data_IF_815459449308
#
_entry.id   IF_815459449308
#
_cell.length_a   1.000
_cell.length_b   1.000
_cell.length_c   1.000
_cell.angle_alpha   90.00
_cell.angle_beta   90.00
_cell.angle_gamma   90.00
#
_symmetry.space_group_name_H-M   'P 1'
#
loop_
_entity.id
_entity.type
_entity.pdbx_description
1 polymer ?
#
# COMPACT_ATOMS: atom_id res chain seq x y z
N UNK A 1 8.71 74.79 10.16
CA UNK A 1 9.08 74.01 8.88
C UNK A 1 8.84 72.49 8.87
N UNK A 2 7.42 72.00 8.44
CA UNK A 2 7.93 70.54 8.78
C UNK A 2 8.33 69.47 7.86
N UNK A 3 9.64 68.97 8.18
CA UNK A 3 10.40 67.84 7.61
C UNK A 3 9.08 67.02 7.01
N UNK A 4 8.49 66.45 6.14
CA UNK A 4 7.92 65.27 5.78
C UNK A 4 9.09 64.41 5.42
N UNK A 5 9.18 63.15 5.95
CA UNK A 5 10.15 61.86 5.56
C UNK A 5 8.91 60.92 4.69
N UNK A 6 9.23 60.65 3.27
CA UNK A 6 8.90 59.60 2.59
C UNK A 6 9.37 58.31 2.59
N UNK A 7 8.77 57.74 3.39
CA UNK A 7 8.96 55.97 3.28
C UNK A 7 8.60 55.51 1.99
N UNK A 8 9.53 54.92 1.44
CA UNK A 8 9.07 54.13 0.20
C UNK A 8 9.22 52.96 0.68
N UNK A 9 7.99 52.24 0.51
CA UNK A 9 7.92 50.71 0.66
C UNK A 9 7.80 50.18 -0.74
N UNK A 10 9.34 49.44 -0.47
CA UNK A 10 9.73 48.56 -1.20
C UNK A 10 8.57 47.14 -1.79
N UNK A 11 7.75 47.32 -2.88
CA UNK A 11 6.98 45.79 -2.74
C UNK A 11 7.73 44.85 -3.27
N UNK A 12 8.74 43.62 -2.78
CA UNK A 12 8.66 43.17 -3.37
C UNK A 12 7.73 42.35 -3.99
N UNK A 13 7.28 42.12 -4.79
CA UNK A 13 6.41 40.89 -5.51
C UNK A 13 7.17 39.35 -5.11
N UNK A 14 6.64 39.32 -4.61
CA UNK A 14 7.00 37.69 -4.68
C UNK A 14 5.99 36.80 -5.45
N UNK A 15 6.28 36.75 -6.95
CA UNK A 15 5.59 36.00 -8.17
C UNK A 15 5.89 34.66 -7.41
N UNK A 16 4.33 34.44 -6.42
CA UNK A 16 4.22 33.05 -6.27
C UNK A 16 3.95 31.81 -7.50
N UNK A 17 4.86 31.84 -8.45
CA UNK A 17 4.78 30.25 -9.71
C UNK A 17 3.69 29.59 -8.75
N UNK A 18 2.31 29.41 -9.16
CA UNK A 18 1.74 28.45 -8.62
C UNK A 18 1.78 27.74 -9.88
N UNK A 19 2.90 26.51 -9.82
CA UNK A 19 3.35 25.61 -10.80
C UNK A 19 2.35 24.75 -10.91
N UNK A 20 1.74 24.87 -12.20
CA UNK A 20 0.03 24.18 -12.40
C UNK A 20 0.42 22.72 -12.29
N UNK A 21 -0.13 21.89 -11.54
CA UNK A 21 0.08 20.26 -11.29
C UNK A 21 -0.19 19.19 -12.43
N UNK A 22 1.02 19.10 -12.75
CA UNK A 22 0.56 18.50 -14.34
C UNK A 22 0.31 16.69 -13.63
N UNK A 23 -0.87 16.16 -13.73
CA UNK A 23 -1.46 14.92 -13.99
C UNK A 23 -1.59 14.22 -15.40
N UNK A 24 -0.34 13.05 -15.29
CA UNK A 24 -0.34 11.93 -16.33
C UNK A 24 -1.85 11.75 -16.94
N UNK A 25 -2.06 11.33 -17.68
CA UNK A 25 -3.19 10.69 -18.56
C UNK A 25 -3.13 9.22 -18.92
N UNK A 26 -3.39 8.56 -20.12
CA UNK A 26 -2.90 7.58 -20.45
C UNK A 26 -1.13 7.39 -20.86
N UNK A 27 -0.95 8.54 -21.46
CA UNK A 27 0.68 8.71 -22.18
C UNK A 27 1.02 9.37 -21.35
N UNK A 28 2.30 8.66 -20.65
CA UNK A 28 3.09 9.90 -19.54
C UNK A 28 3.93 10.38 -20.29
N UNK A 29 3.64 11.81 -19.75
CA UNK A 29 5.28 12.84 -21.10
C UNK A 29 6.60 12.11 -20.35
N UNK A 30 7.32 12.15 -20.54
CA UNK A 30 9.11 12.12 -20.66
C UNK A 30 9.15 13.47 -20.48
N UNK A 31 10.22 13.83 -19.41
CA UNK A 31 11.43 14.87 -19.25
C UNK A 31 12.53 15.03 -19.06
N UNK A 32 13.82 15.16 -19.45
CA UNK A 32 15.15 15.54 -19.50
C UNK A 32 15.18 15.82 -17.62
N UNK A 33 16.02 15.14 -16.91
CA UNK A 33 15.96 15.35 -15.19
C UNK A 33 16.51 16.88 -14.75
N UNK A 34 17.47 17.37 -16.08
CA UNK A 34 17.93 18.38 -15.54
C UNK A 34 16.45 19.83 -15.86
N UNK A 35 15.54 19.21 -16.47
CA UNK A 35 14.62 20.50 -16.66
C UNK A 35 13.73 20.74 -15.45
N UNK A 36 13.64 19.51 -14.97
CA UNK A 36 13.42 19.20 -13.00
C UNK A 36 14.53 19.24 -12.43
N UNK A 37 15.59 19.89 -12.28
CA UNK A 37 16.32 20.09 -10.75
C UNK A 37 17.05 18.90 -10.65
N UNK A 38 17.37 18.09 -11.53
CA UNK A 38 18.00 16.79 -11.28
C UNK A 38 19.43 16.51 -12.40
N UNK A 39 19.93 15.74 -12.09
CA UNK A 39 21.70 15.52 -13.15
C UNK A 39 21.05 14.55 -13.88
N UNK A 40 21.29 14.25 -14.65
CA UNK A 40 21.38 13.16 -16.21
C UNK A 40 22.31 12.63 -15.55
N UNK A 41 23.50 12.37 -15.03
CA UNK A 41 24.35 11.50 -14.92
C UNK A 41 23.95 10.49 -13.66
N UNK A 42 23.03 11.27 -12.70
CA UNK A 42 22.85 10.60 -11.33
C UNK A 42 21.86 10.02 -11.66
N UNK A 43 20.99 10.49 -12.13
CA UNK A 43 19.41 9.28 -12.66
C UNK A 43 20.39 8.17 -13.42
N UNK A 44 21.00 8.43 -14.52
CA UNK A 44 21.89 6.82 -14.90
C UNK A 44 22.98 5.80 -13.93
N UNK A 45 22.96 6.67 -13.10
CA UNK A 45 23.85 5.86 -11.97
C UNK A 45 23.20 4.91 -11.27
N UNK A 46 21.94 6.06 -11.13
CA UNK A 46 20.59 5.31 -9.99
C UNK A 46 19.87 4.00 -10.96
N UNK A 47 20.10 4.08 -12.08
CA UNK A 47 18.90 3.24 -12.96
C UNK A 47 19.89 2.20 -12.46
N UNK A 48 21.07 2.27 -13.03
CA UNK A 48 22.45 1.00 -13.36
C UNK A 48 22.55 0.52 -12.03
N UNK A 49 22.54 1.29 -10.83
CA UNK A 49 22.79 0.76 -9.46
C UNK A 49 21.46 -0.72 -9.50
N UNK A 50 20.26 -0.02 -9.33
CA UNK A 50 18.75 -0.78 -9.63
C UNK A 50 19.01 -1.91 -10.28
N UNK A 51 19.75 -2.04 -11.70
CA UNK A 51 19.93 -3.11 -12.67
C UNK A 51 20.64 -4.06 -11.81
N UNK A 52 21.79 -3.58 -11.17
CA UNK A 52 22.84 -4.65 -10.99
C UNK A 52 23.02 -4.87 -9.66
N UNK A 53 21.89 -4.42 -8.90
CA UNK A 53 21.43 -4.88 -7.77
C UNK A 53 20.02 -5.34 -7.68
N UNK A 54 19.80 -6.31 -8.46
CA UNK A 54 18.16 -6.59 -8.75
C UNK A 54 18.31 -8.13 -7.84
N UNK A 55 17.09 -8.14 -7.12
CA UNK A 55 17.01 -9.53 -6.16
C UNK A 55 17.33 -10.45 -6.79
N UNK A 56 17.96 -11.98 -5.86
CA UNK A 56 18.61 -13.01 -6.69
C UNK A 56 17.81 -13.84 -6.77
N UNK A 57 16.22 -13.74 -6.09
CA UNK A 57 14.95 -14.29 -6.01
C UNK A 57 15.09 -15.08 -7.65
N UNK A 58 14.57 -16.62 -7.17
CA UNK A 58 14.30 -17.12 -8.31
C UNK A 58 13.26 -16.65 -9.08
N UNK A 59 13.28 -16.81 -10.86
CA UNK A 59 12.19 -16.00 -11.64
C UNK A 59 11.34 -16.65 -11.52
N UNK A 60 11.41 -18.41 -11.48
CA UNK A 60 9.77 -19.32 -11.44
C UNK A 60 9.16 -18.98 -10.15
N UNK A 61 8.15 -17.67 -10.37
CA UNK A 61 7.42 -17.66 -9.86
C UNK A 61 7.10 -18.45 -8.91
N UNK A 62 6.17 -19.88 -8.88
CA UNK A 62 6.26 -20.65 -8.19
C UNK A 62 6.90 -21.20 -7.38
N UNK A 63 8.34 -21.53 -7.98
CA UNK A 63 9.25 -21.91 -6.76
C UNK A 63 9.68 -20.83 -5.89
N UNK A 64 9.71 -19.80 -6.26
CA UNK A 64 10.22 -18.16 -5.39
C UNK A 64 8.33 -18.38 -4.47
N UNK A 65 7.90 -18.25 -4.38
CA UNK A 65 6.09 -18.30 -3.69
C UNK A 65 6.39 -19.68 -2.74
N UNK A 66 6.77 -20.88 -3.39
CA UNK A 66 6.72 -21.94 -2.30
C UNK A 66 8.11 -22.20 -1.75
N UNK A 67 9.14 -21.50 -2.06
CA UNK A 67 10.19 -21.29 -0.87
C UNK A 67 9.83 -20.22 0.22
N UNK A 68 8.96 -19.06 0.36
CA UNK A 68 8.82 -18.21 0.72
C UNK A 68 7.89 -18.22 1.57
N UNK A 69 6.75 -19.49 1.35
CA UNK A 69 5.21 -18.88 1.82
C UNK A 69 5.41 -20.38 2.15
N UNK A 70 5.60 -21.43 1.52
CA UNK A 70 5.34 -22.89 1.63
C UNK A 70 5.40 -23.45 2.71
N UNK A 71 5.69 -22.73 4.20
CA UNK A 71 5.91 -23.61 5.61
C UNK A 71 4.28 -23.19 6.29
N UNK A 72 4.00 -22.18 5.80
CA UNK A 72 1.96 -21.43 6.21
C UNK A 72 1.38 -22.68 6.04
N UNK A 73 0.25 -22.57 7.58
CA UNK A 73 -0.44 -23.64 7.64
C UNK A 73 -1.90 -22.82 6.36
N UNK A 74 -2.15 -24.00 5.31
CA UNK A 74 -2.83 -23.72 4.14
C UNK A 74 -2.89 -22.95 3.07
N UNK A 75 -1.02 -22.71 2.97
CA UNK A 75 -0.80 -22.35 2.09
C UNK A 75 -0.94 -23.39 0.85
N UNK A 76 -1.55 -22.45 -0.42
CA UNK A 76 -1.94 -22.97 -1.70
C UNK A 76 -1.30 -22.04 -2.40
N UNK A 77 -1.08 -22.29 -4.09
CA UNK A 77 -1.00 -21.19 -5.15
C UNK A 77 -2.33 -21.87 -5.68
N UNK A 78 -3.27 -20.53 -5.52
CA UNK A 78 -4.08 -20.55 -6.61
C UNK A 78 -4.46 -19.75 -7.57
N UNK A 79 -4.34 -20.56 -8.60
CA UNK A 79 -4.65 -19.92 -10.38
C UNK A 79 -2.86 -19.85 -10.94
N UNK A 80 -3.03 -19.38 -12.21
CA UNK A 80 -1.68 -19.47 -12.91
C UNK A 80 -0.47 -18.97 -12.56
N UNK A 81 0.59 -19.06 -12.65
CA UNK A 81 1.78 -18.46 -12.15
C UNK A 81 2.92 -18.51 -13.61
N UNK A 82 3.55 -17.56 -13.74
CA UNK A 82 4.17 -17.58 -14.96
C UNK A 82 5.97 -17.21 -14.44
N UNK A 83 7.15 -17.09 -15.00
CA UNK A 83 8.37 -17.06 -14.90
C UNK A 83 8.36 -15.21 -14.68
N UNK A 84 8.78 -14.79 -13.87
CA UNK A 84 9.08 -13.17 -13.62
C UNK A 84 10.45 -12.96 -15.09
N UNK A 85 10.09 -11.78 -15.42
CA UNK A 85 11.35 -11.14 -16.51
C UNK A 85 11.96 -10.69 -15.85
N UNK A 86 13.28 -9.84 -16.57
CA UNK A 86 14.53 -9.08 -15.96
C UNK A 86 13.46 -7.52 -15.47
N UNK A 87 14.53 -7.12 -14.44
CA UNK A 87 14.05 -5.79 -13.42
C UNK A 87 13.00 -4.63 -14.68
N UNK A 88 12.31 -4.34 -14.01
CA UNK A 88 12.13 -2.69 -15.23
C UNK A 88 11.40 -1.38 -13.96
N UNK A 89 11.68 -0.41 -13.70
CA UNK A 89 11.19 0.53 -13.24
C UNK A 89 11.35 1.93 -13.84
N UNK A 90 10.63 3.16 -13.14
CA UNK A 90 9.94 4.26 -13.63
C UNK A 90 11.14 4.96 -12.58
N UNK A 91 11.46 6.29 -12.81
CA UNK A 91 12.02 7.07 -11.65
C UNK A 91 11.08 8.64 -12.32
N UNK A 92 10.06 8.72 -11.60
CA UNK A 92 8.63 10.22 -11.82
C UNK A 92 9.28 10.93 -10.65
N UNK A 93 8.76 12.20 -11.24
CA UNK A 93 9.10 13.72 -10.78
C UNK A 93 7.97 14.37 -11.36
N UNK A 94 7.34 14.66 -10.39
CA UNK A 94 6.35 15.65 -11.02
C UNK A 94 5.31 15.37 -11.64
N UNK A 95 4.90 14.19 -11.57
CA UNK A 95 3.85 13.28 -13.33
C UNK A 95 5.01 13.33 -14.35
N UNK A 96 6.09 13.48 -14.55
CA UNK A 96 6.44 13.16 -16.03
C UNK A 96 7.54 12.22 -15.38
N UNK A 97 8.07 11.36 -16.22
CA UNK A 97 8.72 10.56 -16.09
C UNK A 97 10.31 10.90 -16.41
N UNK A 98 11.08 11.20 -15.52
CA UNK A 98 12.48 11.44 -15.92
C UNK A 98 13.70 10.31 -15.96
N UNK A 99 13.12 9.06 -15.41
CA UNK A 99 14.08 7.57 -16.03
C UNK A 99 13.31 6.68 -15.98
N UNK A 100 13.67 5.63 -17.04
CA UNK A 100 13.37 4.47 -17.14
C UNK A 100 13.72 3.23 -17.38
N UNK A 101 13.83 2.30 -16.99
CA UNK A 101 14.73 0.95 -17.72
C UNK A 101 13.58 -0.53 -17.68
N UNK A 102 13.95 -1.57 -18.69
CA UNK A 102 13.39 -2.47 -18.82
C UNK A 102 11.73 -2.76 -19.68
N UNK A 103 11.11 -3.16 -19.24
CA UNK A 103 9.90 -3.42 -20.32
C UNK A 103 8.84 -2.71 -19.29
N UNK A 104 8.52 -1.77 -18.87
CA UNK A 104 7.46 -0.84 -18.11
C UNK A 104 5.90 -1.14 -18.37
N UNK A 105 5.66 -1.40 -19.47
CA UNK A 105 4.53 -1.89 -19.31
C UNK A 105 4.07 -3.63 -19.84
N UNK A 106 4.77 -4.24 -18.80
CA UNK A 106 4.32 -5.58 -18.70
C UNK A 106 3.72 -5.74 -17.73
N UNK A 107 2.27 -6.74 -17.96
CA UNK A 107 1.96 -7.21 -16.85
C UNK A 107 2.56 -7.99 -15.75
N UNK A 108 2.83 -8.01 -14.41
CA UNK A 108 3.85 -8.35 -13.41
C UNK A 108 2.56 -8.62 -12.28
N UNK A 109 2.83 -9.41 -11.49
CA UNK A 109 1.88 -9.67 -10.18
C UNK A 109 2.75 -8.50 -9.24
N UNK A 110 1.88 -7.94 -8.65
CA UNK A 110 2.05 -6.48 -8.09
C UNK A 110 2.39 -6.78 -6.40
N UNK A 111 1.70 -8.08 -6.05
CA UNK A 111 2.42 -8.60 -4.61
C UNK A 111 1.17 -7.67 -3.68
N UNK A 112 2.07 -7.09 -2.79
CA UNK A 112 1.63 -6.37 -1.33
C UNK A 112 1.99 -5.01 -1.94
N UNK A 113 1.74 -4.27 -2.91
CA UNK A 113 1.55 -3.03 -3.74
C UNK A 113 0.02 -3.24 -4.08
N UNK A 114 -0.19 -3.91 -3.84
CA UNK A 114 -2.41 -4.01 -4.46
C UNK A 114 -2.73 -3.33 -3.07
N UNK A 115 -2.10 -4.00 -1.54
CA UNK A 115 -2.63 -3.08 -0.69
C UNK A 115 -2.64 -1.92 -1.03
N UNK A 116 -1.57 -0.89 -1.85
CA UNK A 116 -1.91 0.56 -1.79
C UNK A 116 -3.15 1.04 -2.66
N UNK A 117 -3.22 0.23 -3.57
CA UNK A 117 -4.55 0.11 -4.04
C UNK A 117 -6.16 -0.09 -3.67
N UNK A 118 -5.97 -0.81 -2.65
CA UNK A 118 -7.11 -0.89 -1.36
C UNK A 118 -7.30 -0.05 -1.07
N UNK A 119 -6.11 0.70 -0.50
CA UNK A 119 -5.99 2.02 0.63
C UNK A 119 -6.62 3.24 -0.07
N UNK A 120 -6.53 2.69 -1.44
CA UNK A 120 -7.00 4.53 -1.98
C UNK A 120 -8.40 4.17 -1.99
N UNK A 121 -8.77 2.72 -2.79
CA UNK A 121 -10.19 1.94 -2.89
C UNK A 121 -10.79 2.72 -1.20
N UNK A 122 -9.94 2.67 -0.41
CA UNK A 122 -11.00 3.13 0.92
C UNK A 122 -11.10 4.42 1.69
N UNK A 123 -9.86 5.19 0.65
CA UNK A 123 -9.91 6.42 0.62
C UNK A 123 -11.23 7.09 -0.35
N UNK A 124 -11.49 6.48 -1.28
CA UNK A 124 -12.25 6.97 -2.51
C UNK A 124 -13.86 6.31 -1.14
N UNK A 125 -13.78 5.35 -0.81
CA UNK A 125 -15.18 4.89 -0.08
C UNK A 125 -15.34 6.06 0.99
N UNK A 126 -14.54 6.21 1.53
CA UNK A 126 -14.59 7.58 2.88
C UNK A 126 -14.53 8.77 2.07
N UNK A 127 -14.52 9.03 1.26
CA UNK A 127 -14.65 10.15 0.59
C UNK A 127 -16.21 10.11 0.02
N UNK A 128 -16.77 9.28 -0.52
CA UNK A 128 -18.03 9.27 -0.58
C UNK A 128 -19.13 9.34 0.71
N UNK A 129 -18.28 9.19 1.81
CA UNK A 129 -19.27 8.97 3.41
C UNK A 129 -19.63 7.66 3.28
N UNK A 130 -19.24 6.76 2.93
CA UNK A 130 -19.69 4.96 3.28
C UNK A 130 -19.15 4.64 4.78
N UNK A 131 -18.51 5.44 4.96
CA UNK A 131 -18.04 5.11 6.28
C UNK A 131 -17.30 5.79 6.98
N UNK A 132 -17.07 6.10 8.43
CA UNK A 132 -15.85 7.27 9.24
C UNK A 132 -14.77 6.15 9.16
N UNK A 133 -13.52 6.47 9.32
CA UNK A 133 -12.67 5.99 10.49
C UNK A 133 -12.62 5.23 11.86
N UNK A 134 -13.31 5.99 13.11
CA UNK A 134 -13.35 5.98 14.19
C UNK A 134 -14.85 5.03 14.12
N UNK A 135 -15.42 4.40 12.91
CA UNK A 135 -16.82 3.80 13.04
C UNK A 135 -16.11 2.11 13.01
N UNK A 136 -17.27 1.57 13.63
CA UNK A 136 -17.04 0.11 14.14
C UNK A 136 -17.67 -1.06 12.88
N UNK A 137 -16.90 -1.60 12.72
CA UNK A 137 -17.45 -2.89 11.81
C UNK A 137 -18.23 -3.51 12.18
N UNK A 138 -18.40 -3.88 13.43
CA UNK A 138 -19.76 -4.51 13.71
C UNK A 138 -21.13 -3.67 13.03
N UNK A 139 -21.14 -2.85 12.86
CA UNK A 139 -22.08 -1.73 12.55
C UNK A 139 -22.18 -1.80 10.84
N UNK A 140 -21.49 -2.32 10.15
CA UNK A 140 -21.39 -2.59 8.88
C UNK A 140 -21.60 -3.65 8.37
N UNK A 141 -20.69 -5.06 8.86
CA UNK A 141 -20.96 -6.68 8.66
C UNK A 141 -21.70 -7.02 9.86
N UNK A 142 -22.55 -7.72 9.46
CA UNK A 142 -23.11 -8.38 10.53
C UNK A 142 -23.21 -9.84 10.47
N UNK A 143 -22.18 -10.40 9.74
CA UNK A 143 -22.09 -12.09 9.63
C UNK A 143 -21.68 -13.06 10.31
N UNK A 144 -21.64 -11.98 11.54
CA UNK A 144 -20.96 -12.71 13.14
C UNK A 144 -18.94 -12.09 12.77
N UNK A 145 -18.15 -11.62 12.30
CA UNK A 145 -16.74 -11.90 12.18
C UNK A 145 -16.46 -10.84 13.30
N UNK A 146 -17.31 -9.63 13.10
CA UNK A 146 -17.18 -8.33 14.33
C UNK A 146 -17.81 -8.45 15.85
N UNK A 147 -18.66 -9.56 16.17
CA UNK A 147 -19.51 -9.51 17.14
C UNK A 147 -19.23 -10.18 18.49
N UNK A 148 -17.74 -10.87 18.40
CA UNK A 148 -17.24 -10.99 19.73
C UNK A 148 -16.80 -9.92 20.38
N UNK A 149 -16.26 -9.66 21.86
CA UNK A 149 -15.54 -9.14 23.08
C UNK A 149 -14.57 -7.93 22.60
N UNK A 150 -14.10 -9.12 21.47
CA UNK A 150 -12.71 -8.00 21.06
C UNK A 150 -12.59 -8.21 19.96
N UNK A 151 -13.44 -8.36 19.32
CA UNK A 151 -13.25 -8.05 17.49
C UNK A 151 -15.08 -7.00 17.37
N UNK A 152 -15.31 -6.36 18.41
CA UNK A 152 -16.60 -5.55 18.63
C UNK A 152 -16.34 -4.01 18.35
N UNK A 153 -14.67 -4.00 18.77
CA UNK A 153 -14.20 -2.42 19.19
C UNK A 153 -13.85 -2.46 17.84
N UNK A 154 -13.01 -3.38 17.06
CA UNK A 154 -12.63 -3.01 15.79
C UNK A 154 -12.96 -1.84 14.91
N UNK A 155 -12.38 -0.86 14.56
CA UNK A 155 -12.94 0.26 13.69
C UNK A 155 -12.07 0.34 12.57
N UNK A 156 -12.39 1.02 11.15
CA UNK A 156 -12.16 0.92 10.14
C UNK A 156 -10.28 1.49 10.26
N UNK A 157 -10.24 2.28 10.98
CA UNK A 157 -8.82 2.95 11.27
C UNK A 157 -8.11 1.92 11.72
N UNK A 158 -8.42 0.75 12.48
CA UNK A 158 -7.19 -0.28 12.74
C UNK A 158 -7.40 -1.24 11.91
N UNK A 159 -8.55 -1.37 10.74
CA UNK A 159 -8.00 -2.31 9.53
C UNK A 159 -6.97 -1.48 9.11
N UNK A 160 -6.90 -0.40 8.66
CA UNK A 160 -6.68 0.21 7.48
C UNK A 160 -4.68 0.22 7.68
N UNK A 161 -4.71 0.72 9.15
CA UNK A 161 -3.21 0.86 9.59
C UNK A 161 -2.85 -0.55 10.08
N UNK A 162 -3.27 -1.52 9.94
CA UNK A 162 -2.88 -3.18 10.59
C UNK A 162 -2.74 -3.03 11.68
N UNK A 163 -3.89 -2.47 12.94
CA UNK A 163 -3.53 -2.69 14.12
C UNK A 163 -5.23 -3.39 14.71
N UNK A 164 -5.66 -3.74 13.96
CA UNK A 164 -7.04 -4.24 14.12
C UNK A 164 -6.94 -5.40 15.39
N UNK A 165 -5.85 -6.37 15.26
CA UNK A 165 -5.58 -7.59 16.20
C UNK A 165 -6.76 -8.34 15.91
N UNK A 166 -7.61 -8.58 14.71
CA UNK A 166 -8.59 -9.23 14.62
C UNK A 166 -8.62 -10.83 14.72
N UNK A 167 -9.18 -11.76 15.39
CA UNK A 167 -9.50 -12.89 15.47
C UNK A 167 -11.01 -13.90 15.20
N UNK A 168 -10.16 -14.69 14.19
CA UNK A 168 -11.02 -15.41 13.43
C UNK A 168 -10.55 -16.24 12.46
N UNK A 169 -11.19 -16.71 11.51
CA UNK A 169 -11.33 -17.40 10.28
C UNK A 169 -11.48 -16.50 8.97
N UNK A 170 -11.12 -15.98 7.76
CA UNK A 170 -11.29 -15.92 7.02
C UNK A 170 -11.84 -16.59 5.71
N UNK A 171 -12.70 -17.33 4.86
CA UNK A 171 -12.66 -18.22 3.90
C UNK A 171 -11.72 -19.26 4.18
N UNK A 172 -11.58 -19.87 5.40
CA UNK A 172 -10.94 -21.22 5.99
C UNK A 172 -9.66 -20.76 6.36
N UNK A 173 -8.92 -19.85 5.87
CA UNK A 173 -7.65 -19.30 6.67
C UNK A 173 -7.31 -18.65 8.01
N UNK A 174 -7.29 -18.77 9.07
CA UNK A 174 -7.09 -18.40 10.29
C UNK A 174 -6.21 -17.05 10.11
N UNK A 175 -6.65 -16.12 11.48
CA UNK A 175 -5.60 -14.94 11.65
C UNK A 175 -4.51 -15.11 11.84
N UNK A 176 -4.02 -16.28 12.43
CA UNK A 176 -2.62 -16.58 13.20
C UNK A 176 -2.11 -17.52 11.93
N UNK A 177 -2.77 -17.61 10.83
CA UNK A 177 -2.28 -18.43 9.73
C UNK A 177 -1.02 -17.93 8.92
N UNK A 178 -1.29 -16.15 8.75
CA UNK A 178 -0.29 -15.71 7.98
C UNK A 178 1.23 -15.71 8.93
N UNK A 179 2.24 -15.76 7.98
CA UNK A 179 3.61 -15.74 8.33
C UNK A 179 3.71 -16.50 9.77
N UNK A 180 3.15 -17.39 10.67
CA UNK A 180 3.95 -17.93 12.11
C UNK A 180 5.12 -17.90 11.76
N UNK A 181 5.27 -18.07 13.70
CA UNK A 181 6.72 -17.96 13.56
C UNK A 181 7.51 -19.61 13.78
N UNK A 182 8.39 -20.44 12.86
CA UNK A 182 8.68 -20.90 12.29
C UNK A 182 9.13 -21.96 13.89
N UNK A 183 9.04 -21.83 14.85
CA UNK A 183 9.69 -22.31 16.17
C UNK A 183 8.46 -23.06 16.71
N UNK A 184 6.94 -22.39 16.41
CA UNK A 184 5.65 -22.52 17.38
C UNK A 184 4.82 -23.44 16.47
N UNK A 185 4.31 -24.69 16.98
CA UNK A 185 2.99 -24.97 16.55
C UNK A 185 2.16 -24.69 16.82
N UNK A 186 1.15 -25.10 15.71
CA UNK A 186 -0.44 -24.76 15.16
C UNK A 186 -0.76 -24.20 16.75
N UNK A 187 -0.51 -25.38 17.65
CA UNK A 187 -1.27 -25.12 18.75
C UNK A 187 -0.73 -24.13 19.88
N UNK A 188 0.21 -23.80 19.90
CA UNK A 188 0.83 -22.62 20.41
C UNK A 188 0.42 -21.22 20.03
N UNK A 189 0.37 -21.36 18.65
CA UNK A 189 -0.23 -20.36 17.70
C UNK A 189 -1.76 -19.76 18.11
N UNK A 190 -2.51 -20.89 18.19
CA UNK A 190 -3.98 -20.53 18.82
C UNK A 190 -4.19 -20.07 20.14
N UNK A 191 -3.43 -20.58 21.10
CA UNK A 191 -3.41 -19.92 22.33
C UNK A 191 -2.76 -18.91 22.73
N UNK A 192 -2.04 -17.89 21.47
CA UNK A 192 -1.87 -16.62 21.68
C UNK A 192 -2.21 -15.38 22.52
N UNK A 193 -2.29 -14.84 23.29
CA UNK A 193 -3.05 -13.70 23.71
C UNK A 193 -2.68 -12.48 22.72
N UNK A 194 -3.51 -12.06 22.41
CA UNK A 194 -3.32 -11.14 21.12
C UNK A 194 -3.93 -9.48 21.77
N UNK A 195 -2.99 -8.23 21.41
CA UNK A 195 -3.28 -7.17 22.06
C UNK A 195 -4.60 -6.75 21.73
N UNK A 196 -5.55 -5.74 22.72
CA UNK A 196 -6.40 -5.08 22.19
C UNK A 196 -6.79 -4.35 20.82
N UNK A 197 -7.60 -3.93 20.02
CA UNK A 197 -7.35 -3.44 19.00
C UNK A 197 -6.97 -2.04 18.81
N UNK A 198 -5.97 -0.99 17.90
CA UNK A 198 -5.39 -0.15 17.89
C UNK A 198 -3.72 -0.62 19.01
N UNK A 199 -3.77 -1.45 19.72
CA UNK A 199 -2.59 -1.42 20.55
C UNK A 199 -1.27 -1.51 20.14
N UNK A 200 -1.74 -2.43 19.05
CA UNK A 200 -0.14 -2.89 18.34
C UNK A 200 -0.47 -2.97 16.60
N UNK A 201 0.88 -2.64 16.01
CA UNK A 201 0.79 -3.45 14.51
C UNK A 201 1.05 -4.59 14.40
N UNK A 202 0.53 -5.20 13.40
CA UNK A 202 1.00 -6.63 13.12
C UNK A 202 0.51 -6.38 11.31
N UNK A 203 1.79 -6.73 10.69
CA UNK A 203 1.35 -6.84 8.71
C UNK A 203 0.91 -8.53 9.16
N UNK A 204 -0.45 -8.87 8.61
CA UNK A 204 -1.01 -9.87 8.55
C UNK A 204 -1.99 -9.31 7.13
N UNK A 205 -1.87 -10.16 5.96
CA UNK A 205 -2.72 -11.02 5.05
C UNK A 205 -3.88 -11.22 5.04
N UNK A 206 -4.14 -11.83 5.88
CA UNK A 206 -5.56 -12.42 6.24
C UNK A 206 -6.68 -11.34 6.74
N UNK A 207 -5.55 -10.63 7.89
CA UNK A 207 -6.47 -9.38 8.60
C UNK A 207 -6.38 -8.39 7.11
N UNK A 208 -5.47 -8.33 6.15
CA UNK A 208 -5.85 -7.30 4.78
C UNK A 208 -6.69 -7.37 4.18
N UNK A 209 -6.91 -8.55 4.02
CA UNK A 209 -8.23 -9.53 3.33
C UNK A 209 -9.53 -9.39 3.79
N UNK A 210 -9.91 -8.96 5.36
CA UNK A 210 -10.97 -8.76 5.61
C UNK A 210 -11.06 -7.19 5.81
N UNK A 211 -10.31 -6.51 5.52
CA UNK A 211 -10.55 -4.80 5.24
C UNK A 211 -11.52 -5.12 3.69
N UNK A 212 -10.40 -5.71 2.69
CA UNK A 212 -11.39 -6.06 1.27
C UNK A 212 -12.36 -6.50 1.65
N UNK A 213 -12.90 -7.49 2.27
CA UNK A 213 -13.92 -8.09 2.22
C UNK A 213 -15.32 -7.00 3.01
N UNK A 214 -14.62 -6.21 3.93
CA UNK A 214 -15.40 -5.20 5.17
C UNK A 214 -15.75 -3.78 3.29
N UNK A 215 -14.95 -3.75 2.83
CA UNK A 215 -14.90 -2.65 1.75
C UNK A 215 -15.87 -2.73 0.41
N UNK A 216 -15.87 -4.51 0.49
CA UNK A 216 -16.66 -4.58 -0.68
C UNK A 216 -18.42 -5.13 -0.15
N UNK A 217 -18.80 -4.85 1.20
CA UNK A 217 -19.95 -4.65 1.76
C UNK A 217 -20.73 -3.71 1.81
N UNK A 218 -19.94 -2.62 1.52
CA UNK A 218 -20.31 -1.09 2.06
C UNK A 218 -19.70 -0.26 0.43
N UNK A 219 -19.56 -1.44 -0.14
CA UNK A 219 -19.72 -0.59 -1.67
C UNK A 219 -21.04 -1.28 -2.22
N UNK A 220 -21.52 -2.42 -1.92
CA UNK A 220 -22.53 -3.30 -2.73
C UNK A 220 -23.74 -2.55 -2.19
N UNK A 221 -23.63 -1.46 -1.36
CA UNK A 221 -25.04 -1.19 -1.31
C UNK A 221 -24.99 0.14 -1.67
N UNK A 222 -23.98 0.65 -2.84
CA UNK A 222 -24.12 1.64 -3.97
C UNK A 222 -25.08 1.45 -5.35
#
# INVERSE_FOLDING_TARGET
>A
MLKIKFIVFLLCGFSINCQELYYPNLDWEQREPESLGFSNEKIKEAIQFAVENENSVNRNLKDAIISAFGYEPGFEIKGPTKPRKGPNGLIIKDGYIIGKWGDVSRVDMTFSVTKSYLSTVAGLAYQKGLFNLDEKLKDYIKDGKFSSDHNKEITWHHLLNQSSQWKGNLFGTFDWADRPPRNLSVGELKVQEIPKPGEAYEYNDVRVNLLSFSLLNVLLLL
#
